data_IF_907834728880
#
_entry.id   IF_907834728880
#
_cell.length_a   1.000
_cell.length_b   1.000
_cell.length_c   1.000
_cell.angle_alpha   90.00
_cell.angle_beta   90.00
_cell.angle_gamma   90.00
#
_symmetry.space_group_name_H-M   'P 1'
#
loop_
_entity.id
_entity.type
_entity.pdbx_description
1 polymer ?
#
# COMPACT_ATOMS: atom_id res chain seq x y z
N UNK A 1 -8.78 2.15 7.99
CA UNK A 1 -9.23 1.83 6.81
C UNK A 1 -8.84 1.99 5.43
N UNK A 2 -7.83 3.32 5.39
CA UNK A 2 -7.82 3.60 4.01
C UNK A 2 -5.56 3.31 3.56
N UNK A 3 -4.92 2.23 4.75
CA UNK A 3 -4.21 1.98 4.25
C UNK A 3 -4.26 0.48 3.55
N UNK A 4 -4.69 -0.26 3.43
CA UNK A 4 -5.10 -1.23 3.51
C UNK A 4 -5.76 -1.30 1.63
N UNK A 5 -6.61 -0.44 1.75
CA UNK A 5 -6.64 -0.55 -0.13
C UNK A 5 -7.14 1.67 0.22
N UNK A 6 -7.09 1.95 -1.19
CA UNK A 6 -7.06 3.43 -1.51
C UNK A 6 -5.87 4.78 -1.07
N UNK A 7 -5.07 3.76 -1.24
CA UNK A 7 -3.37 4.73 -1.20
C UNK A 7 -3.15 6.35 -2.27
N UNK A 8 -3.60 5.74 -3.22
CA UNK A 8 -3.59 6.55 -5.00
C UNK A 8 -4.81 7.80 -3.85
N UNK A 9 -5.46 7.31 -3.92
CA UNK A 9 -6.69 8.70 -2.92
C UNK A 9 -6.10 9.26 -1.83
N UNK A 10 -5.75 8.74 -0.97
CA UNK A 10 -4.73 9.28 -0.20
C UNK A 10 -3.57 9.94 -0.61
N UNK A 11 -3.23 9.83 -1.24
CA UNK A 11 -1.69 10.69 -1.88
C UNK A 11 -2.23 11.57 -2.95
N UNK A 12 -3.22 11.23 -3.25
CA UNK A 12 -3.48 12.40 -4.73
C UNK A 12 -5.03 13.62 -3.74
N UNK A 13 -5.71 13.24 -2.86
CA UNK A 13 -6.33 14.30 -2.57
C UNK A 13 -6.36 13.99 -0.67
N UNK A 14 -5.15 14.27 -0.77
CA UNK A 14 -4.89 14.70 0.73
C UNK A 14 -5.77 15.93 1.81
N UNK A 15 -6.06 16.44 1.62
CA UNK A 15 -7.33 17.32 1.76
C UNK A 15 -8.82 17.20 2.23
N UNK A 16 -8.94 15.28 1.33
CA UNK A 16 -10.27 15.37 1.51
C UNK A 16 -10.37 13.70 2.64
N UNK A 17 -11.76 14.06 3.45
CA UNK A 17 -11.70 12.67 4.25
C UNK A 17 -11.66 11.40 3.75
N UNK A 18 -11.00 10.44 4.29
CA UNK A 18 -11.52 9.09 3.93
C UNK A 18 -13.06 8.61 3.45
N UNK A 19 -13.76 9.11 4.07
CA UNK A 19 -15.23 9.04 3.77
C UNK A 19 -15.34 9.20 2.59
N UNK A 20 -14.84 10.21 1.54
CA UNK A 20 -14.95 10.29 0.26
C UNK A 20 -14.37 9.30 -0.61
N UNK A 21 -13.12 8.56 -0.30
CA UNK A 21 -12.24 8.02 -0.87
C UNK A 21 -12.68 6.47 -1.81
N UNK A 22 -13.87 5.78 -1.08
CA UNK A 22 -14.63 5.15 -1.96
C UNK A 22 -15.51 5.47 -3.12
N UNK A 23 -15.89 6.89 -3.24
CA UNK A 23 -16.41 7.79 -3.84
C UNK A 23 -15.68 8.15 -5.31
N UNK A 24 -14.24 8.60 -4.99
CA UNK A 24 -13.38 8.67 -5.68
C UNK A 24 -12.47 8.13 -6.07
N UNK A 25 -12.25 6.82 -5.91
CA UNK A 25 -11.61 5.37 -6.64
C UNK A 25 -12.12 4.93 -7.63
N UNK A 26 -13.62 4.90 -7.66
CA UNK A 26 -14.93 5.16 -8.59
C UNK A 26 -14.41 5.59 -10.29
N UNK A 27 -14.08 7.05 -9.90
CA UNK A 27 -13.69 7.86 -10.60
C UNK A 27 -12.30 7.73 -10.97
N UNK A 28 -11.63 7.82 -9.80
CA UNK A 28 -9.80 7.90 -10.68
C UNK A 28 -9.21 6.32 -11.46
N UNK A 29 -9.96 5.17 -10.90
CA UNK A 29 -10.02 3.67 -11.92
C UNK A 29 -10.85 3.83 -12.98
N UNK A 30 -11.82 4.78 -13.23
CA UNK A 30 -12.30 4.79 -14.72
C UNK A 30 -11.40 5.71 -15.59
N UNK A 31 -10.76 7.40 -14.56
CA UNK A 31 -9.45 7.82 -15.49
C UNK A 31 -8.14 6.89 -15.50
N UNK A 32 -7.61 6.27 -14.92
CA UNK A 32 -6.95 5.82 -14.77
C UNK A 32 -6.94 4.70 -16.38
N UNK A 33 -7.98 3.83 -16.53
CA UNK A 33 -8.07 3.28 -17.52
C UNK A 33 -8.10 3.94 -18.92
N UNK A 34 -8.90 5.29 -18.88
CA UNK A 34 -8.86 5.94 -20.01
C UNK A 34 -7.12 5.87 -20.54
N UNK A 35 -6.55 6.65 -19.03
CA UNK A 35 -5.54 6.80 -19.79
C UNK A 35 -4.23 5.89 -20.03
N UNK A 36 -4.70 4.51 -19.86
CA UNK A 36 -4.04 3.09 -19.96
C UNK A 36 -3.18 2.73 -18.84
N UNK A 37 -3.31 3.44 -17.70
CA UNK A 37 -2.87 3.52 -16.37
C UNK A 37 -2.58 2.50 -15.63
N UNK A 38 -1.84 1.41 -14.96
CA UNK A 38 -2.33 0.47 -14.28
C UNK A 38 -3.08 0.96 -12.78
N UNK A 39 -4.33 0.65 -12.08
CA UNK A 39 -4.92 0.61 -11.30
C UNK A 39 -4.70 -0.17 -9.65
N UNK A 40 -3.80 0.10 -9.01
CA UNK A 40 -4.02 -1.30 -8.40
C UNK A 40 -4.68 -0.83 -6.61
N UNK A 41 -5.83 -1.98 -6.82
CA UNK A 41 -6.45 -2.35 -5.78
C UNK A 41 -6.77 -3.90 -5.29
N UNK A 42 -6.56 -4.00 -3.67
CA UNK A 42 -6.84 -5.33 -3.89
C UNK A 42 -8.78 -5.64 -3.53
N UNK A 43 -8.82 -6.67 -4.03
CA UNK A 43 -10.30 -7.49 -4.66
C UNK A 43 -10.90 -7.67 -3.31
N UNK A 44 -10.48 -7.99 -2.22
CA UNK A 44 -11.44 -7.74 -0.81
C UNK A 44 -10.48 -7.85 0.25
N UNK A 45 -10.81 -7.46 1.59
CA UNK A 45 -10.28 -6.79 2.87
C UNK A 45 -9.31 -8.22 3.02
N UNK A 46 -9.71 -9.64 3.17
CA UNK A 46 -8.60 -10.77 3.30
C UNK A 46 -7.76 -10.09 2.39
N UNK A 47 -7.50 -10.00 0.97
CA UNK A 47 -6.22 -9.79 0.37
C UNK A 47 -5.72 -9.19 0.11
N UNK A 48 -6.40 -7.59 1.00
CA UNK A 48 -5.51 -6.87 1.64
C UNK A 48 -4.30 -6.66 2.60
N UNK A 49 -5.44 -7.30 3.84
CA UNK A 49 -4.95 -8.07 4.84
C UNK A 49 -3.73 -9.10 4.40
N UNK A 50 -3.94 -10.13 3.46
CA UNK A 50 -2.85 -10.73 3.71
C UNK A 50 -1.27 -10.47 2.86
N UNK A 51 -1.57 -9.20 2.13
CA UNK A 51 -0.87 -8.88 0.98
C UNK A 51 0.48 -7.94 2.08
N UNK A 52 -0.62 -6.82 2.95
CA UNK A 52 0.24 -6.18 3.72
C UNK A 52 0.95 -7.07 5.06
N UNK A 53 0.38 -8.15 5.64
CA UNK A 53 1.08 -8.92 6.20
C UNK A 53 2.38 -9.78 5.68
N UNK A 54 2.34 -10.28 4.85
CA UNK A 54 3.45 -10.62 3.89
C UNK A 54 4.33 -9.32 3.50
N UNK A 55 4.15 -8.13 3.22
CA UNK A 55 5.28 -6.98 3.17
C UNK A 55 6.15 -6.77 4.47
N UNK A 56 5.08 -6.48 6.00
CA UNK A 56 5.51 -6.40 6.82
C UNK A 56 6.72 -7.59 7.66
N UNK A 57 6.41 -8.78 7.07
CA UNK A 57 6.81 -10.06 7.21
C UNK A 57 8.81 -9.73 6.51
N UNK A 58 8.09 -9.65 5.34
CA UNK A 58 9.46 -8.94 4.42
C UNK A 58 10.62 -8.27 5.03
N UNK A 59 9.85 -7.35 5.23
CA UNK A 59 10.68 -5.92 6.15
C UNK A 59 11.09 -6.22 7.17
N UNK A 60 10.58 -7.07 8.34
CA UNK A 60 10.86 -7.70 9.63
C UNK A 60 11.83 -8.49 9.32
N UNK A 61 12.12 -9.26 8.46
CA UNK A 61 13.20 -10.12 8.54
C UNK A 61 14.62 -9.43 7.61
N UNK A 62 14.27 -8.61 6.82
CA UNK A 62 15.31 -7.76 6.06
C UNK A 62 15.89 -7.11 7.23
N UNK A 63 15.49 -6.62 8.05
CA UNK A 63 15.92 -5.49 9.28
C UNK A 63 16.47 -6.02 9.96
N UNK A 64 16.19 -7.34 10.86
CA UNK A 64 17.10 -8.48 11.48
C UNK A 64 18.43 -8.72 10.45
N UNK A 65 18.59 -9.16 9.37
CA UNK A 65 19.54 -9.27 8.69
C UNK A 65 20.17 -8.41 8.73
N UNK A 66 20.09 -7.08 8.37
CA UNK A 66 20.93 -6.16 8.50
C UNK A 66 21.24 -5.81 9.45
N UNK A 67 20.77 -5.63 11.19
CA UNK A 67 21.18 -5.77 12.28
C UNK A 67 22.24 -6.60 11.98
N UNK A 68 22.24 -8.42 12.02
CA UNK A 68 23.23 -8.90 11.83
C UNK A 68 24.43 -9.01 11.05
N UNK A 69 24.12 -8.34 9.94
CA UNK A 69 25.69 -8.48 9.31
C UNK A 69 26.00 -7.13 10.10
N UNK A 70 25.60 -5.97 10.32
CA UNK A 70 26.26 -4.85 11.08
C UNK A 70 26.73 -5.12 11.79
N UNK A 71 26.40 -6.05 13.19
CA UNK A 71 26.88 -6.54 14.01
C UNK A 71 28.31 -7.29 13.95
N UNK A 72 28.74 -8.10 12.90
CA UNK A 72 29.43 -8.84 12.60
C UNK A 72 30.80 -7.95 11.70
N UNK A 73 30.19 -6.69 11.21
CA UNK A 73 31.44 -6.21 10.41
C UNK A 73 31.74 -4.94 11.12
N UNK A 74 31.37 -5.03 12.51
CA UNK A 74 31.55 -4.38 13.62
C UNK A 74 32.53 -4.66 14.67
N UNK A 75 32.50 -6.24 14.65
CA UNK A 75 33.64 -7.51 15.42
C UNK A 75 34.91 -7.33 14.80
#
# INVERSE_FOLDING_TARGET
MGSLNLQIEHHLFPKYFHIHYPAISVILKKTALEFNLPYLESPSFGAALRSDYRMLKKFGKQAYLEREQKAVMAA
#
